data_IF_381003618136
#
_entry.id   IF_381003618136
#
_cell.length_a   1.000
_cell.length_b   1.000
_cell.length_c   1.000
_cell.angle_alpha   90.00
_cell.angle_beta   90.00
_cell.angle_gamma   90.00
#
_symmetry.space_group_name_H-M   'P 1'
#
loop_
_entity.id
_entity.type
_entity.pdbx_description
1 polymer ?
#
# COMPACT_ATOMS: atom_id res chain seq x y z
N UNK A 1 -26.04 1.20 0.21
CA UNK A 1 -25.65 -0.59 0.25
C UNK A 1 -26.10 -1.33 -0.93
N UNK A 2 -25.25 -2.38 -0.89
CA UNK A 2 -25.70 -3.27 -1.43
C UNK A 2 -26.30 -4.90 -1.36
N UNK A 3 -27.16 -4.89 -1.99
CA UNK A 3 -28.19 -5.68 -1.52
C UNK A 3 -28.12 -6.16 -0.30
N UNK A 4 -28.48 -5.06 0.74
CA UNK A 4 -28.49 -4.97 2.18
C UNK A 4 -27.70 -4.60 2.90
N UNK A 5 -26.23 -5.01 2.60
CA UNK A 5 -24.92 -4.89 2.90
C UNK A 5 -24.48 -3.73 2.95
N UNK A 6 -23.95 -2.85 4.15
CA UNK A 6 -23.47 -1.38 4.06
C UNK A 6 -22.06 -1.04 3.34
N UNK A 7 -21.95 0.00 2.48
CA UNK A 7 -21.01 0.03 1.85
C UNK A 7 -20.58 1.54 1.91
N UNK A 8 -19.46 2.22 2.61
CA UNK A 8 -19.09 2.63 3.20
C UNK A 8 -17.89 3.70 1.87
N UNK A 9 -18.39 4.67 1.70
CA UNK A 9 -17.44 5.28 0.27
C UNK A 9 -16.79 6.24 0.87
N UNK A 10 -15.49 6.05 0.50
CA UNK A 10 -13.99 6.64 1.00
C UNK A 10 -13.39 7.26 0.01
N UNK A 11 -13.47 8.75 0.46
CA UNK A 11 -12.86 9.68 -0.83
C UNK A 11 -10.96 9.37 -0.70
N UNK A 12 -10.26 8.47 -1.61
CA UNK A 12 -9.05 8.80 -1.63
C UNK A 12 -8.37 9.23 -2.66
N UNK A 13 -8.37 10.35 -2.62
CA UNK A 13 -7.51 11.49 -4.32
C UNK A 13 -5.76 11.25 -3.61
N UNK A 14 -5.57 11.01 -5.04
CA UNK A 14 -3.96 10.50 -4.80
C UNK A 14 -3.24 10.38 -6.44
N UNK A 15 -4.04 9.22 -6.50
CA UNK A 15 -3.47 8.52 -7.92
C UNK A 15 -4.15 9.04 -9.04
N UNK A 16 -5.77 9.46 -8.47
CA UNK A 16 -6.66 10.36 -9.07
C UNK A 16 -6.97 11.34 -8.39
N UNK A 17 -7.23 12.37 -8.75
CA UNK A 17 -8.08 13.39 -7.52
C UNK A 17 -9.44 13.12 -7.32
N UNK A 18 -10.18 12.41 -8.06
CA UNK A 18 -11.54 11.45 -7.76
C UNK A 18 -11.54 10.41 -7.55
N UNK A 19 -10.30 9.85 -7.00
CA UNK A 19 -10.86 8.78 -6.69
C UNK A 19 -11.54 8.23 -5.35
N UNK A 20 -12.07 7.12 -5.44
CA UNK A 20 -12.55 6.49 -4.02
C UNK A 20 -12.24 5.16 -3.85
N UNK A 21 -12.53 4.64 -2.73
CA UNK A 21 -12.20 3.56 -2.21
C UNK A 21 -13.90 2.50 -1.49
N UNK A 22 -14.16 1.75 -1.84
CA UNK A 22 -15.36 1.01 -1.20
C UNK A 22 -14.98 0.24 0.53
N UNK A 23 -15.35 0.30 0.89
CA UNK A 23 -15.37 -0.36 2.60
C UNK A 23 -16.72 -1.11 2.90
N UNK A 24 -16.62 -2.58 3.09
CA UNK A 24 -17.87 -3.06 3.57
C UNK A 24 -17.55 -3.77 4.96
N UNK A 25 -17.82 -2.57 6.06
CA UNK A 25 -17.44 -3.39 6.99
C UNK A 25 -17.95 -4.68 7.46
N UNK A 26 -19.18 -5.43 7.09
CA UNK A 26 -19.51 -6.71 7.50
C UNK A 26 -19.50 -7.70 6.62
N UNK A 27 -18.19 -6.94 5.94
CA UNK A 27 -17.58 -8.10 5.27
C UNK A 27 -16.21 -8.45 6.17
N UNK A 28 -15.73 -7.23 6.20
CA UNK A 28 -14.56 -6.81 6.73
C UNK A 28 -13.27 -6.79 5.14
N UNK A 29 -13.66 -5.98 4.62
CA UNK A 29 -13.03 -5.93 3.31
C UNK A 29 -13.27 -4.73 2.59
N UNK A 30 -12.07 -4.18 2.00
CA UNK A 30 -12.20 -2.78 0.75
C UNK A 30 -11.52 -2.77 -0.23
N UNK A 31 -12.09 -2.03 -1.25
CA UNK A 31 -11.78 -2.33 -2.67
C UNK A 31 -11.18 -1.14 -2.86
N UNK A 32 -9.47 -1.17 -2.76
CA UNK A 32 -8.96 0.44 -3.17
C UNK A 32 -8.40 0.73 -4.05
N UNK A 33 -9.00 0.49 -5.43
CA UNK A 33 -8.94 0.25 -6.31
C UNK A 33 -6.98 0.61 -6.71
N UNK A 34 -6.54 1.73 -7.34
CA UNK A 34 -5.51 1.95 -7.45
C UNK A 34 -4.74 2.91 -6.26
N UNK A 35 -5.51 3.11 -5.55
CA UNK A 35 -4.92 3.94 -4.17
C UNK A 35 -3.91 3.39 -3.67
N UNK A 36 -4.27 1.86 -2.71
CA UNK A 36 -3.15 0.80 -2.33
C UNK A 36 -3.34 -0.19 -2.88
N UNK A 37 -2.02 -0.64 -3.24
CA UNK A 37 -1.58 -2.10 -3.53
C UNK A 37 -0.97 -2.96 -2.62
N UNK A 38 -0.79 -4.22 -2.71
CA UNK A 38 -0.18 -5.01 -1.69
C UNK A 38 1.48 -4.43 -1.93
N UNK A 39 2.21 -4.14 -0.63
CA UNK A 39 3.22 -3.77 -1.19
C UNK A 39 3.55 -2.35 -1.80
N UNK A 40 2.65 -1.90 -2.80
CA UNK A 40 3.07 -0.06 -2.74
C UNK A 40 1.45 1.10 -2.79
N UNK A 41 1.49 1.76 -3.43
CA UNK A 41 0.39 2.89 -3.57
C UNK A 41 0.46 2.67 -5.16
N UNK A 42 -0.25 3.63 -5.28
CA UNK A 42 -0.68 4.38 -7.07
C UNK A 42 0.57 5.30 -6.98
N UNK A 43 0.57 5.53 -8.58
CA UNK A 43 1.63 6.35 -9.51
C UNK A 43 0.45 8.02 -9.04
N UNK A 44 1.41 8.75 -8.51
CA UNK A 44 0.59 10.32 -8.36
C UNK A 44 0.55 10.95 -10.04
N UNK A 45 -0.57 10.69 -10.59
CA UNK A 45 -0.84 10.99 -11.88
C UNK A 45 -1.55 12.50 -11.52
N UNK A 46 -2.73 12.80 -10.83
CA UNK A 46 -3.30 13.98 -10.85
C UNK A 46 -3.11 14.50 -9.11
N UNK A 47 -2.87 13.69 -7.97
CA UNK A 47 -2.19 13.92 -6.76
C UNK A 47 -1.53 14.37 -6.33
N UNK A 48 -1.25 14.55 -4.89
CA UNK A 48 0.39 14.96 -4.53
C UNK A 48 0.62 13.98 -3.45
N UNK A 49 2.19 13.67 -3.11
CA UNK A 49 2.12 12.77 -1.49
C UNK A 49 1.16 13.37 -0.27
N UNK A 50 0.94 14.28 -0.05
CA UNK A 50 -0.04 14.98 0.97
C UNK A 50 -1.19 13.85 0.88
N UNK A 51 -1.86 13.90 -0.56
CA UNK A 51 -2.95 13.45 -0.16
C UNK A 51 -3.30 12.04 -0.55
N UNK A 52 -2.47 11.45 -0.68
CA UNK A 52 -2.19 9.96 -1.60
C UNK A 52 -1.69 9.23 0.31
N UNK A 53 -0.95 10.42 1.38
CA UNK A 53 -0.75 9.75 2.48
C UNK A 53 -1.71 10.08 3.51
N UNK A 54 -2.97 11.41 3.17
CA UNK A 54 -3.81 11.38 4.23
C UNK A 54 -4.94 10.12 3.53
N UNK A 55 -4.98 10.00 2.04
CA UNK A 55 -5.73 8.48 1.87
C UNK A 55 -5.29 7.19 2.52
N UNK A 56 -4.45 6.76 2.32
CA UNK A 56 -3.50 5.61 2.99
C UNK A 56 -3.53 5.95 4.41
N UNK A 57 -3.78 6.57 5.11
CA UNK A 57 -4.14 6.77 6.55
C UNK A 57 -5.64 6.81 6.98
N UNK A 58 -6.52 7.55 6.22
CA UNK A 58 -7.67 6.81 6.45
C UNK A 58 -8.41 5.44 5.98
N UNK A 59 -7.23 4.49 4.93
CA UNK A 59 -7.31 2.98 4.75
C UNK A 59 -6.69 2.30 6.78
N UNK A 60 -5.89 2.80 6.85
CA UNK A 60 -4.78 2.35 7.64
C UNK A 60 -5.81 2.33 9.12
N UNK A 61 -6.66 3.37 9.12
CA UNK A 61 -7.80 3.43 9.91
C UNK A 61 -8.78 1.90 10.67
N UNK A 62 -8.73 1.78 9.26
CA UNK A 62 -9.25 0.41 9.55
C UNK A 62 -8.82 -0.81 10.22
N UNK A 63 -9.93 -1.68 10.90
CA UNK A 63 -9.65 -2.90 11.48
C UNK A 63 -7.96 -3.77 10.41
N UNK A 64 -7.39 -4.07 11.45
CA UNK A 64 -5.95 -4.57 11.07
C UNK A 64 -6.45 -6.27 10.01
N UNK A 65 -7.39 -6.88 10.71
CA UNK A 65 -8.09 -8.01 9.63
C UNK A 65 -8.69 -8.00 8.37
N UNK A 66 -8.91 -6.30 7.80
CA UNK A 66 -9.56 -6.29 7.00
C UNK A 66 -8.95 -6.38 5.75
N UNK A 67 -9.60 -7.18 4.98
CA UNK A 67 -9.12 -7.75 3.59
C UNK A 67 -8.93 -6.44 2.62
N UNK A 68 -7.92 -6.43 2.04
CA UNK A 68 -7.72 -5.41 0.95
C UNK A 68 -7.84 -5.98 -0.43
N UNK A 69 -8.54 -5.90 -1.58
CA UNK A 69 -8.88 -5.95 -2.88
C UNK A 69 -8.36 -4.78 -3.93
N UNK A 70 -7.12 -4.74 -4.10
CA UNK A 70 -6.60 -3.82 -5.18
C UNK A 70 -7.14 -4.16 -6.41
N UNK A 71 -6.84 -2.82 -7.56
CA UNK A 71 -6.89 -3.00 -8.80
C UNK A 71 -5.97 -3.97 -9.94
N UNK A 72 -4.82 -3.80 -9.50
CA UNK A 72 -4.00 -4.52 -10.29
C UNK A 72 -2.96 -6.09 -9.52
N UNK A 73 -2.41 -7.09 -10.17
CA UNK A 73 -1.45 -7.83 -9.27
C UNK A 73 0.07 -7.12 -9.60
N UNK A 74 0.57 -6.09 -8.99
CA UNK A 74 1.73 -6.02 -8.79
C UNK A 74 2.63 -6.34 -7.98
N UNK A 75 1.88 -7.12 -7.00
CA UNK A 75 2.77 -7.81 -5.71
C UNK A 75 4.13 -7.95 -5.96
N UNK A 76 4.28 -8.64 -6.71
CA UNK A 76 5.79 -9.44 -7.18
C UNK A 76 6.74 -8.48 -7.56
N UNK A 77 6.48 -7.41 -7.94
CA UNK A 77 7.38 -6.37 -8.57
C UNK A 77 7.60 -5.44 -7.55
N UNK A 78 6.45 -5.27 -6.75
CA UNK A 78 6.00 -4.49 -5.66
C UNK A 78 6.96 -4.70 -4.39
N UNK A 79 7.16 -6.86 -4.30
CA UNK A 79 7.92 -7.21 -3.24
C UNK A 79 9.43 -6.49 -3.86
N UNK A 80 9.75 -7.02 -4.91
CA UNK A 80 11.16 -6.56 -5.17
C UNK A 80 11.65 -4.96 -4.90
N UNK A 81 11.17 -4.45 -4.98
CA UNK A 81 11.13 -2.83 -4.81
C UNK A 81 11.07 -2.67 -2.91
N UNK A 82 10.44 -3.34 -2.68
CA UNK A 82 10.23 -2.80 -0.98
C UNK A 82 11.49 -3.76 -0.27
N UNK A 83 11.88 -5.05 -0.46
CA UNK A 83 13.20 -5.56 -0.38
C UNK A 83 14.30 -4.87 -0.63
N UNK A 84 14.56 -3.84 -1.77
CA UNK A 84 15.55 -2.92 -1.88
C UNK A 84 15.85 -1.97 -1.40
N UNK A 85 15.10 -2.08 -0.24
CA UNK A 85 14.88 -0.30 1.04
C UNK A 85 14.66 -1.05 1.94
N UNK A 86 13.99 -2.08 2.71
CA UNK A 86 13.87 -2.43 3.43
C UNK A 86 14.08 -4.12 3.97
N UNK A 87 15.45 -4.73 3.46
CA UNK A 87 15.88 -5.70 3.40
C UNK A 87 15.95 -6.77 4.28
N UNK A 88 16.19 -5.95 5.93
CA UNK A 88 15.82 -7.07 6.88
C UNK A 88 14.74 -6.89 7.85
N UNK A 89 13.92 -6.52 7.20
CA UNK A 89 12.42 -6.95 7.56
C UNK A 89 12.01 -7.92 7.22
N UNK A 90 12.18 -8.55 8.46
CA UNK A 90 11.44 -9.70 8.32
C UNK A 90 10.06 -10.96 7.94
N UNK A 91 8.89 -9.53 8.47
CA UNK A 91 7.86 -9.87 7.77
C UNK A 91 7.91 -9.83 6.06
N UNK A 92 7.96 -8.46 5.42
CA UNK A 92 8.48 -8.60 4.12
C UNK A 92 9.35 -9.84 3.65
N UNK A 93 10.48 -10.12 4.12
CA UNK A 93 11.07 -11.53 3.55
C UNK A 93 9.91 -12.77 3.32
N UNK A 94 9.37 -12.97 4.78
CA UNK A 94 8.47 -13.93 4.42
C UNK A 94 7.43 -14.06 3.45
N UNK A 95 6.66 -12.41 3.42
CA UNK A 95 5.97 -12.41 2.46
C UNK A 95 6.29 -12.45 1.07
N UNK A 96 7.36 -12.03 1.10
CA UNK A 96 7.82 -11.80 -0.70
C UNK A 96 8.37 -13.50 -1.20
N UNK A 97 8.63 -14.45 0.19
CA UNK A 97 8.61 -16.07 -0.24
C UNK A 97 7.31 -16.01 -0.77
N UNK A 98 6.20 -16.07 -0.05
CA UNK A 98 5.27 -16.33 -0.61
C UNK A 98 4.18 -15.92 -2.03
N UNK A 99 4.40 -14.33 -1.74
CA UNK A 99 4.41 -14.15 -3.11
C UNK A 99 4.92 -14.73 -4.55
N UNK A 100 6.39 -15.39 -4.47
CA UNK A 100 6.87 -15.51 -5.41
C UNK A 100 6.72 -17.15 -5.54
N UNK A 101 6.29 -17.87 -4.35
CA UNK A 101 5.43 -19.28 -4.99
C UNK A 101 3.84 -18.98 -5.53
N UNK A 102 3.40 -17.98 -4.62
CA UNK A 102 1.89 -17.84 -5.92
C UNK A 102 2.01 -17.45 -7.00
N UNK A 103 2.87 -16.62 -7.12
CA UNK A 103 3.04 -16.18 -9.01
C UNK A 103 3.95 -17.33 -9.44
N UNK A 104 4.78 -18.18 -9.41
CA UNK A 104 5.08 -19.06 -9.63
C UNK A 104 4.10 -20.25 -10.14
N UNK A 105 2.93 -20.56 -9.51
CA UNK A 105 2.00 -21.19 -9.94
C UNK A 105 1.05 -20.42 -10.75
N UNK A 106 0.74 -19.23 -11.21
CA UNK A 106 -0.13 -18.01 -11.65
C UNK A 106 -1.37 -17.72 -10.63
N UNK A 107 -1.17 -17.86 -9.46
CA UNK A 107 -2.00 -17.86 -8.30
C UNK A 107 -1.90 -16.72 -8.52
N UNK A 108 -3.22 -15.48 -7.61
CA UNK A 108 -3.40 -13.99 -7.96
C UNK A 108 -2.76 -14.11 -5.70
N UNK A 109 -2.29 -12.67 -5.83
CA UNK A 109 -1.48 -12.42 -4.24
C UNK A 109 -2.77 -11.78 -3.84
N UNK A 110 -4.06 -11.59 -3.81
CA UNK A 110 -5.27 -10.28 -3.49
C UNK A 110 -6.16 -11.53 -3.40
N UNK A 111 -6.71 -11.22 -2.10
CA UNK A 111 -6.45 -10.50 -1.22
C UNK A 111 -5.46 -10.58 -0.35
N UNK A 112 -4.79 -8.74 0.30
CA UNK A 112 -3.88 -9.09 1.30
C UNK A 112 -4.77 -8.30 2.27
N UNK A 113 -4.25 -8.07 3.82
CA UNK A 113 -4.60 -7.52 4.69
C UNK A 113 -3.69 -6.52 5.20
N UNK A 114 -4.55 -5.27 6.15
CA UNK A 114 -4.09 -4.15 6.56
C UNK A 114 -2.92 -4.62 7.52
N UNK A 115 -3.29 -5.59 8.16
CA UNK A 115 -1.77 -6.31 9.29
C UNK A 115 -0.65 -5.95 8.67
N UNK A 116 -0.88 -6.71 7.08
CA UNK A 116 0.69 -7.13 6.59
C UNK A 116 0.83 -5.76 5.96
N UNK A 117 -0.11 -5.32 5.44
CA UNK A 117 0.67 -4.18 4.82
C UNK A 117 1.15 -3.03 5.66
N UNK A 118 0.82 -2.60 7.06
CA UNK A 118 1.50 -2.37 8.42
C UNK A 118 3.06 -2.76 7.95
N UNK A 119 3.09 -4.13 8.40
CA UNK A 119 4.01 -4.50 8.58
C UNK A 119 5.01 -4.54 7.69
N UNK A 120 4.80 -4.37 6.09
CA UNK A 120 5.26 -4.72 4.58
C UNK A 120 5.62 -3.25 3.80
N UNK A 121 4.66 -2.81 3.86
CA UNK A 121 4.62 -1.78 2.49
C UNK A 121 5.23 -0.71 2.67
N UNK A 122 6.29 -0.35 2.31
CA UNK A 122 6.99 0.89 2.48
C UNK A 122 6.28 2.38 2.51
N UNK A 123 4.83 2.15 1.72
CA UNK A 123 3.90 3.49 1.47
C UNK A 123 3.59 3.71 2.69
N UNK A 124 3.69 2.46 3.46
CA UNK A 124 2.71 2.88 5.03
C UNK A 124 3.44 2.71 6.33
N UNK A 125 4.77 2.39 6.03
CA UNK A 125 6.06 2.76 6.64
C UNK A 125 7.27 4.05 6.75
N UNK A 126 6.22 4.98 6.31
CA UNK A 126 7.23 6.48 6.00
C UNK A 126 8.10 6.79 7.10
N UNK A 127 7.85 5.97 8.09
CA UNK A 127 8.31 6.52 9.49
C UNK A 127 9.59 5.55 9.51
N UNK A 128 9.81 4.58 9.33
CA UNK A 128 11.21 3.38 9.01
C UNK A 128 12.33 3.90 9.06
N UNK A 129 13.17 3.64 10.12
CA UNK A 129 14.34 4.41 9.76
C UNK A 129 15.56 3.63 8.63
N UNK A 130 15.25 2.45 8.81
CA UNK A 130 15.82 1.27 7.40
C UNK A 130 15.29 1.96 6.28
N UNK A 131 14.43 2.32 5.96
CA UNK A 131 13.80 2.69 4.73
C UNK A 131 14.31 4.45 4.41
N UNK A 132 14.18 4.91 5.27
CA UNK A 132 14.31 6.17 5.43
C UNK A 132 15.97 6.46 4.85
N UNK A 133 17.17 5.38 5.71
CA UNK A 133 18.34 5.39 5.48
C UNK A 133 18.98 4.85 4.03
N UNK A 134 17.86 3.45 3.92
CA UNK A 134 18.26 3.30 2.22
C UNK A 134 17.86 4.29 1.28
N UNK A 135 17.45 5.35 1.05
CA UNK A 135 16.77 6.26 0.47
C UNK A 135 17.37 7.86 0.86
N UNK A 136 18.04 7.78 1.64
CA UNK A 136 18.88 9.34 1.89
C UNK A 136 17.47 10.37 2.24
N UNK A 137 17.04 9.93 3.30
CA UNK A 137 15.48 10.76 3.30
C UNK A 137 16.00 11.67 4.69
N UNK A 138 15.73 12.67 4.82
CA UNK A 138 16.34 13.36 6.10
C UNK A 138 15.52 13.15 6.88
N UNK A 139 16.07 13.05 8.46
CA UNK A 139 15.38 12.77 9.77
C UNK A 139 14.44 13.64 9.65
N UNK A 140 14.67 14.86 9.45
CA UNK A 140 13.67 16.09 9.58
C UNK A 140 12.75 16.19 8.85
N UNK A 141 12.45 15.20 7.58
CA UNK A 141 11.59 15.67 6.44
C UNK A 141 10.22 14.39 7.14
N UNK A 142 9.07 15.25 7.01
CA UNK A 142 7.84 14.83 6.91
C UNK A 142 7.38 13.12 6.51
N UNK A 143 6.13 12.56 7.07
CA UNK A 143 6.20 11.45 6.07
C UNK A 143 5.36 11.67 4.77
N UNK A 144 4.98 13.00 4.61
CA UNK A 144 4.45 13.12 3.18
C UNK A 144 5.78 13.62 2.41
N UNK A 145 6.63 14.31 2.48
CA UNK A 145 7.77 14.06 1.84
C UNK A 145 8.78 12.81 1.78
N UNK A 146 8.65 11.89 2.70
CA UNK A 146 9.36 10.39 2.82
C UNK A 146 8.39 9.92 1.90
N UNK A 147 7.22 9.70 1.58
CA UNK A 147 6.21 9.17 0.61
C UNK A 147 6.54 9.31 -0.72
N UNK A 148 6.81 11.12 -0.51
CA UNK A 148 7.43 11.56 -2.29
C UNK A 148 8.47 11.11 -2.91
N UNK A 149 9.60 10.76 -2.06
CA UNK A 149 10.71 9.93 -2.06
C UNK A 149 10.55 9.15 -2.70
N UNK A 150 10.27 7.85 -1.58
CA UNK A 150 9.61 6.32 -2.00
C UNK A 150 9.11 6.49 -3.48
N UNK A 151 7.94 7.29 -3.22
CA UNK A 151 7.66 6.98 -4.86
C UNK A 151 8.14 7.41 -5.69
N UNK A 152 8.79 8.32 -5.65
CA UNK A 152 9.84 8.80 -7.10
C UNK A 152 10.66 7.45 -6.81
N UNK A 153 11.24 7.03 -6.45
CA UNK A 153 12.23 5.60 -6.32
C UNK A 153 11.87 4.92 -7.05
N UNK A 154 10.69 4.05 -6.20
CA UNK A 154 9.82 3.16 -6.74
C UNK A 154 9.61 3.49 -8.43
N UNK A 155 9.34 5.34 -9.06
CA UNK A 155 9.02 4.82 -10.40
C UNK A 155 10.08 5.26 -11.39
N UNK A 156 11.11 4.76 -10.88
CA UNK A 156 12.58 4.64 -11.29
C UNK A 156 13.92 3.22 -10.37
N UNK A 157 12.75 2.50 -9.99
CA UNK A 157 13.45 1.09 -9.79
C UNK A 157 13.05 -0.33 -11.50
#
# INVERSE_FOLDING_TARGET
>A
MFAGHQVLVMETPGHTKGHVSFYFPGCGAIFTGDTLFSLSCGKLFEGNPEQMLSSLQKIMSLPDNTNVYCGHEYTLSNSKFALSIEPKNEHLLKYAAEISQLRGQNLPTIPTTLKREKQCNPFLRTYSEEIRHSLNIPPTATDAEALGIIRRAKDNF
#
